data_IF_046187000137
#
_entry.id   IF_046187000137
#
_cell.length_a   1.000
_cell.length_b   1.000
_cell.length_c   1.000
_cell.angle_alpha   90.00
_cell.angle_beta   90.00
_cell.angle_gamma   90.00
#
_symmetry.space_group_name_H-M   'P 1'
#
loop_
_entity.id
_entity.type
_entity.pdbx_description
1 polymer ?
#
# COMPACT_ATOMS: atom_id res chain seq x y z
N UNK A 1 56.47 33.91 30.51
CA UNK A 1 55.78 33.42 28.88
C UNK A 1 54.62 32.44 29.17
N UNK A 2 53.56 33.63 28.52
CA UNK A 2 52.16 33.16 28.87
C UNK A 2 52.08 31.98 27.07
N UNK A 3 51.59 30.98 27.17
CA UNK A 3 51.50 30.19 25.82
C UNK A 3 49.90 30.47 25.39
N UNK A 4 49.72 31.17 24.77
CA UNK A 4 48.03 30.90 23.90
C UNK A 4 48.28 30.28 23.21
N UNK A 5 47.14 28.97 23.28
CA UNK A 5 46.50 27.98 22.52
C UNK A 5 45.22 28.62 21.98
N UNK A 6 45.45 28.70 20.44
CA UNK A 6 44.10 28.50 19.88
C UNK A 6 43.33 27.31 19.62
N UNK A 7 41.77 27.33 20.48
CA UNK A 7 41.24 27.02 20.08
C UNK A 7 40.63 26.85 18.72
N UNK A 8 40.56 25.28 18.26
CA UNK A 8 40.40 25.36 16.82
C UNK A 8 38.34 24.96 16.70
N UNK A 9 37.88 26.13 16.35
CA UNK A 9 36.34 25.88 16.29
C UNK A 9 36.06 24.76 15.48
N UNK A 10 35.76 23.52 15.36
CA UNK A 10 35.45 22.44 14.56
C UNK A 10 33.86 23.44 14.05
N UNK A 11 34.14 24.12 12.69
CA UNK A 11 32.34 23.73 12.19
C UNK A 11 32.03 22.69 11.57
N UNK A 12 30.67 21.68 12.60
CA UNK A 12 30.18 20.68 11.96
C UNK A 12 29.11 21.12 10.70
N UNK A 13 29.68 21.16 9.91
CA UNK A 13 28.15 21.35 8.84
C UNK A 13 27.66 20.46 8.14
N UNK A 14 26.35 19.98 9.10
CA UNK A 14 25.30 19.52 8.83
C UNK A 14 24.70 19.79 7.53
N UNK A 15 25.24 18.82 6.62
CA UNK A 15 24.27 19.04 5.45
C UNK A 15 23.09 18.15 5.81
N UNK A 16 21.65 18.71 5.60
CA UNK A 16 20.81 18.48 5.95
C UNK A 16 20.58 18.20 4.25
N UNK A 17 20.46 16.63 4.10
CA UNK A 17 19.79 16.21 2.75
C UNK A 17 18.17 16.46 2.65
N UNK A 18 18.07 17.35 1.12
CA UNK A 18 17.10 17.56 0.88
C UNK A 18 15.54 16.60 0.93
N UNK A 19 14.62 16.52 2.35
CA UNK A 19 13.73 15.68 1.99
C UNK A 19 13.06 15.94 0.37
N UNK A 20 12.97 14.82 -0.32
CA UNK A 20 12.32 14.82 -1.50
C UNK A 20 10.83 14.51 -1.12
N UNK A 21 10.26 15.75 -1.56
CA UNK A 21 8.84 15.72 -1.60
C UNK A 21 8.15 15.51 -2.21
N UNK A 22 7.36 14.24 -2.52
CA UNK A 22 6.73 13.97 -3.75
C UNK A 22 5.32 14.61 -3.90
N UNK A 23 5.24 15.48 -4.69
CA UNK A 23 4.03 16.25 -4.97
C UNK A 23 2.73 15.17 -5.39
N UNK A 24 1.74 15.28 -4.38
CA UNK A 24 0.51 14.50 -4.92
C UNK A 24 -0.44 14.60 -6.15
N UNK A 25 -0.47 13.62 -6.57
CA UNK A 25 -1.14 13.47 -7.86
C UNK A 25 -2.50 12.48 -7.82
N UNK A 26 -3.06 12.94 -8.74
CA UNK A 26 -4.27 12.16 -9.07
C UNK A 26 -4.80 11.03 -9.14
N UNK A 27 -3.05 10.53 -9.79
CA UNK A 27 -3.14 8.96 -10.04
C UNK A 27 -2.23 8.22 -8.97
N UNK A 28 -1.82 9.32 -8.35
CA UNK A 28 -1.41 8.26 -6.66
C UNK A 28 -2.51 7.14 -6.48
N UNK A 29 -1.61 5.84 -6.25
CA UNK A 29 -2.48 4.92 -5.62
C UNK A 29 -2.53 4.98 -4.21
N UNK A 30 -3.68 5.22 -3.40
CA UNK A 30 -4.01 5.13 -1.95
C UNK A 30 -4.79 3.13 -1.46
N UNK A 31 -3.36 2.53 -0.46
CA UNK A 31 -4.26 1.53 0.10
C UNK A 31 -4.96 2.06 1.03
N UNK A 32 -6.32 1.38 0.73
CA UNK A 32 -7.59 1.72 1.91
C UNK A 32 -8.09 0.75 2.50
N UNK A 33 -8.20 0.71 3.73
CA UNK A 33 -9.27 -0.10 5.00
C UNK A 33 -10.35 0.14 5.25
N UNK A 34 -10.95 -0.91 5.59
CA UNK A 34 -12.07 -0.40 6.63
C UNK A 34 -11.79 0.36 7.50
N UNK A 35 -12.36 0.98 8.11
CA UNK A 35 -12.37 2.06 9.30
C UNK A 35 -11.84 1.58 10.47
N UNK A 36 -12.56 -0.28 11.02
CA UNK A 36 -12.36 -0.72 11.61
C UNK A 36 -11.49 -2.04 11.93
N UNK A 37 -10.51 -1.80 10.48
CA UNK A 37 -9.66 -2.63 10.02
C UNK A 37 -8.37 -2.41 11.37
N UNK A 38 -7.82 -3.40 11.87
CA UNK A 38 -6.54 -3.21 12.99
C UNK A 38 -5.50 -3.16 12.64
N UNK A 39 -4.95 -2.20 11.44
CA UNK A 39 -3.66 -0.90 11.25
C UNK A 39 -3.96 0.10 11.18
N UNK A 40 -3.19 1.06 11.26
CA UNK A 40 -3.57 2.42 10.84
C UNK A 40 -1.74 2.84 9.47
N UNK A 41 -1.02 1.79 9.70
CA UNK A 41 -0.07 1.88 8.52
C UNK A 41 0.56 0.36 7.72
N UNK A 42 0.30 0.38 6.85
CA UNK A 42 1.18 -1.03 6.32
C UNK A 42 2.17 -0.39 4.91
N UNK A 43 3.08 -1.28 4.88
CA UNK A 43 4.11 -1.21 3.61
C UNK A 43 3.66 -1.92 3.00
N UNK A 44 4.08 -1.79 1.57
CA UNK A 44 3.66 -2.17 0.32
C UNK A 44 4.01 -3.60 0.21
N UNK A 45 5.15 -4.29 1.08
CA UNK A 45 5.23 -5.70 1.06
C UNK A 45 3.98 -6.27 1.58
N UNK A 46 3.45 -5.87 2.90
CA UNK A 46 2.09 -5.94 3.61
C UNK A 46 1.03 -5.79 2.75
N UNK A 47 1.01 -5.45 2.00
CA UNK A 47 -0.36 -5.34 0.95
C UNK A 47 0.48 -6.21 0.09
N UNK A 48 1.22 -6.23 -0.33
CA UNK A 48 1.36 -7.44 -1.05
C UNK A 48 1.06 -8.86 -0.94
N UNK A 49 1.21 -8.98 0.37
CA UNK A 49 1.10 -10.86 1.00
C UNK A 49 0.20 -10.84 1.28
N UNK A 50 -1.19 -9.54 1.65
CA UNK A 50 -2.23 -9.65 2.04
C UNK A 50 -3.23 -10.16 0.91
N UNK A 51 -2.53 -9.30 -0.40
CA UNK A 51 -3.24 -9.89 -1.76
C UNK A 51 -2.94 -10.90 -2.44
N UNK A 52 -1.81 -11.23 -2.23
CA UNK A 52 -1.96 -12.37 -2.54
C UNK A 52 -2.00 -13.59 -1.31
N UNK A 53 -2.61 -13.45 -0.34
CA UNK A 53 -3.27 -14.56 0.56
C UNK A 53 -2.16 -15.30 1.21
N UNK A 54 -0.74 -14.68 1.37
CA UNK A 54 0.22 -15.01 1.98
C UNK A 54 -0.11 -14.50 3.69
N UNK A 55 -1.12 -13.35 3.34
CA UNK A 55 -0.99 -12.72 5.00
C UNK A 55 -2.54 -12.66 5.22
N UNK A 56 -2.88 -13.17 5.73
CA UNK A 56 -4.68 -13.53 6.06
C UNK A 56 -5.56 -12.63 7.31
N UNK A 57 -4.47 -12.24 8.01
CA UNK A 57 -5.17 -11.82 9.29
C UNK A 57 -4.02 -10.31 9.45
N UNK A 58 -4.85 -9.23 9.81
CA UNK A 58 -4.74 -7.87 10.59
C UNK A 58 -4.05 -8.13 11.82
N UNK A 59 -3.24 -6.97 12.21
CA UNK A 59 -2.50 -7.03 13.84
C UNK A 59 -3.62 -7.72 14.95
N UNK A 60 -5.02 -7.44 15.16
CA UNK A 60 -5.45 -7.39 16.15
C UNK A 60 -6.67 -8.89 16.04
N UNK A 61 -6.06 -9.96 14.96
CA UNK A 61 -6.33 -11.15 14.56
C UNK A 61 -7.65 -11.08 13.71
N UNK A 62 -8.61 -9.53 13.35
CA UNK A 62 -9.26 -10.04 12.09
C UNK A 62 -8.34 -10.35 10.91
N UNK A 63 -9.67 -10.98 10.64
CA UNK A 63 -9.48 -11.47 9.11
C UNK A 63 -9.11 -10.08 7.86
N UNK A 64 -7.87 -10.49 7.29
CA UNK A 64 -7.76 -9.03 6.09
C UNK A 64 -8.68 -9.98 4.88
N UNK A 65 -9.30 -9.15 4.15
CA UNK A 65 -10.41 -9.08 3.07
C UNK A 65 -9.88 -8.46 2.23
N UNK A 66 -9.12 -9.14 1.13
CA UNK A 66 -8.43 -7.88 -0.22
C UNK A 66 -9.62 -8.10 -1.18
N UNK A 67 -9.57 -7.06 -2.00
CA UNK A 67 -11.05 -6.79 -2.64
C UNK A 67 -9.61 -6.15 -4.07
N UNK A 68 -10.51 -6.72 -5.41
CA UNK A 68 -10.27 -5.96 -6.28
C UNK A 68 -10.79 -5.20 -6.88
N UNK A 69 -9.89 -4.00 -7.66
CA UNK A 69 -11.09 -2.95 -8.33
C UNK A 69 -11.18 -3.75 -10.33
N UNK A 70 -12.12 -3.43 -10.73
CA UNK A 70 -13.17 -3.66 -11.68
C UNK A 70 -12.02 -3.20 -13.21
N UNK A 71 -11.58 -1.13 -12.78
CA UNK A 71 -10.81 -0.95 -13.69
C UNK A 71 -9.74 -1.29 -14.30
N UNK A 72 -9.55 -1.69 -15.51
CA UNK A 72 -8.20 -2.46 -15.98
C UNK A 72 -6.93 -1.54 -15.47
N UNK A 73 -6.84 -0.19 -16.00
CA UNK A 73 -5.69 0.35 -15.36
C UNK A 73 -5.52 0.72 -14.19
N UNK A 74 -6.10 1.29 -13.52
CA UNK A 74 -5.52 1.08 -11.32
C UNK A 74 -5.29 -0.44 -11.70
N UNK A 75 -5.80 -1.26 -12.03
CA UNK A 75 -5.50 -2.79 -11.45
C UNK A 75 -3.92 -2.97 -12.53
N UNK A 76 -4.04 -2.72 -13.51
CA UNK A 76 -2.48 -3.28 -13.95
C UNK A 76 -1.45 -1.84 -13.24
N UNK A 77 -1.67 -0.67 -12.81
CA UNK A 77 -0.90 -0.45 -12.11
C UNK A 77 -0.26 -0.56 -10.61
N UNK A 78 -1.44 -1.02 -9.98
CA UNK A 78 -1.17 -1.71 -8.55
C UNK A 78 -0.29 -3.09 -8.85
N UNK A 79 -0.72 -3.70 -10.05
CA UNK A 79 -0.26 -5.29 -10.44
C UNK A 79 1.64 -4.37 -10.55
N UNK A 80 1.73 -3.32 -11.25
CA UNK A 80 3.09 -3.56 -11.08
C UNK A 80 3.83 -2.82 -10.44
N UNK A 81 3.48 -1.94 -9.74
CA UNK A 81 3.96 -1.36 -9.01
C UNK A 81 3.93 -2.05 -7.19
N UNK A 82 2.86 -2.74 -6.39
CA UNK A 82 3.06 -3.35 -5.44
C UNK A 82 2.78 -4.81 -5.66
N UNK A 83 2.22 -5.84 -6.64
CA UNK A 83 2.75 -7.22 -7.15
C UNK A 83 3.61 -7.58 -7.26
N UNK A 84 4.09 -6.39 -7.94
CA UNK A 84 5.34 -6.61 -8.96
C UNK A 84 5.53 -7.97 -9.69
N UNK A 85 4.59 -8.04 -10.19
CA UNK A 85 4.08 -9.13 -11.41
C UNK A 85 3.55 -8.38 -12.29
N UNK A 86 3.90 -9.30 -13.70
CA UNK A 86 3.00 -9.10 -15.34
C UNK A 86 1.25 -9.89 -14.90
N UNK A 87 0.45 -9.94 -15.78
CA UNK A 87 -0.63 -10.18 -15.66
C UNK A 87 -0.54 -11.62 -16.39
N UNK A 88 0.43 -12.56 -16.98
CA UNK A 88 0.44 -13.84 -17.04
C UNK A 88 1.08 -14.29 -15.91
N UNK A 89 1.86 -13.53 -14.66
CA UNK A 89 2.58 -14.24 -13.55
C UNK A 89 1.29 -14.21 -12.76
N UNK A 90 0.65 -12.93 -12.56
CA UNK A 90 -0.31 -13.71 -11.29
C UNK A 90 -1.62 -14.62 -12.07
N UNK A 91 -2.07 -15.16 -13.21
CA UNK A 91 -2.65 -15.82 -13.77
C UNK A 91 -2.00 -17.17 -13.03
N UNK A 92 -0.49 -17.25 -13.51
CA UNK A 92 0.06 -18.77 -13.28
C UNK A 92 -0.10 -18.65 -11.90
N UNK A 93 0.26 -18.02 -11.03
CA UNK A 93 -0.40 -17.88 -9.45
C UNK A 93 -1.25 -18.21 -8.54
N UNK A 94 -2.13 -17.99 -9.27
CA UNK A 94 -3.45 -18.02 -8.62
C UNK A 94 -3.94 -19.49 -9.60
N UNK A 95 -3.41 -19.59 -10.52
CA UNK A 95 -3.65 -21.18 -10.95
C UNK A 95 -3.21 -22.24 -10.20
N UNK A 96 -1.89 -22.26 -9.81
CA UNK A 96 -0.88 -23.25 -8.90
C UNK A 96 -1.98 -22.99 -7.44
N UNK A 97 -2.36 -21.80 -7.16
CA UNK A 97 -2.70 -21.75 -5.67
C UNK A 97 -4.13 -22.47 -5.67
N UNK A 98 -5.21 -22.50 -6.86
CA UNK A 98 -5.96 -23.09 -6.94
C UNK A 98 -6.36 -24.43 -6.95
N UNK A 99 -5.40 -25.00 -7.33
CA UNK A 99 -4.82 -26.05 -7.40
C UNK A 99 -4.65 -26.72 -6.04
N UNK A 100 -3.59 -26.46 -5.75
CA UNK A 100 -3.05 -26.82 -3.91
C UNK A 100 -3.58 -26.31 -3.02
N UNK A 101 -3.94 -25.29 -3.39
CA UNK A 101 -5.17 -24.90 -1.82
C UNK A 101 -6.87 -24.43 -2.01
N UNK A 102 -7.53 -24.82 -2.98
CA UNK A 102 -8.43 -24.49 -3.27
C UNK A 102 -8.68 -22.81 -3.50
N UNK A 103 -7.50 -21.64 -3.53
CA UNK A 103 -7.62 -20.14 -3.35
C UNK A 103 -8.02 -19.70 -4.62
N UNK A 104 -8.87 -18.26 -4.47
CA UNK A 104 -8.74 -18.09 -6.09
C UNK A 104 -7.91 -16.20 -5.80
N UNK A 105 -8.05 -16.06 -6.63
CA UNK A 105 -7.56 -14.06 -6.92
C UNK A 105 -8.74 -13.61 -5.71
N UNK A 106 -8.39 -12.31 -5.01
CA UNK A 106 -9.58 -11.67 -4.28
C UNK A 106 -10.58 -11.26 -5.55
N UNK A 107 -11.95 -11.17 -5.18
CA UNK A 107 -13.05 -10.66 -5.74
C UNK A 107 -12.86 -9.16 -5.87
N UNK A 108 -13.39 -9.19 -7.01
CA UNK A 108 -13.58 -7.53 -7.70
C UNK A 108 -15.08 -7.05 -7.40
N UNK A 109 -14.90 -5.69 -7.56
CA UNK A 109 -15.89 -5.14 -7.25
C UNK A 109 -15.90 -3.59 -7.62
N UNK A 110 -17.24 -2.98 -8.26
CA UNK A 110 -17.05 -2.25 -9.25
C UNK A 110 -16.96 -0.82 -8.30
N UNK A 111 -18.28 -0.81 -7.36
CA UNK A 111 -18.32 0.16 -6.15
C UNK A 111 -17.22 -0.38 -4.62
N UNK A 112 -15.48 -0.01 -5.32
CA UNK A 112 -14.47 -0.45 -4.21
C UNK A 112 -14.88 -0.04 -2.84
N UNK A 113 -15.01 1.36 -3.02
CA UNK A 113 -15.28 2.27 -1.54
C UNK A 113 -16.52 1.56 -0.68
N UNK A 114 -17.75 1.98 -1.51
CA UNK A 114 -18.70 0.80 -0.84
C UNK A 114 -18.25 -0.43 -0.10
N UNK A 115 -18.06 -1.21 -0.90
CA UNK A 115 -17.04 -2.44 -0.67
C UNK A 115 -16.16 -2.60 0.64
N UNK A 116 -15.33 -1.81 0.72
CA UNK A 116 -14.55 -1.46 1.75
C UNK A 116 -14.96 -0.88 2.91
N UNK A 117 -16.19 -0.16 3.19
CA UNK A 117 -17.18 0.90 4.05
C UNK A 117 -17.27 -0.59 4.72
N UNK A 118 -18.30 -1.75 3.76
CA UNK A 118 -19.12 -2.07 4.42
C UNK A 118 -18.74 -3.50 5.12
N UNK A 119 -17.54 -4.18 4.68
CA UNK A 119 -16.73 -5.37 4.88
C UNK A 119 -15.78 -4.90 6.13
N UNK A 120 -15.90 -5.22 7.11
CA UNK A 120 -14.90 -5.05 8.14
C UNK A 120 -13.84 -6.42 7.78
N UNK A 121 -12.61 -5.94 7.80
CA UNK A 121 -11.18 -6.05 7.50
C UNK A 121 -10.85 -6.15 6.12
N UNK A 122 -12.24 -5.40 5.24
CA UNK A 122 -11.71 -5.55 3.97
C UNK A 122 -10.24 -4.29 3.67
N UNK A 123 -9.39 -5.02 2.52
CA UNK A 123 -8.68 -3.52 1.51
C UNK A 123 -8.49 -3.84 0.63
N UNK A 124 -8.29 -2.64 -0.06
CA UNK A 124 -8.65 -2.60 -1.30
C UNK A 124 -7.31 -0.98 -1.69
N UNK A 125 -8.03 -0.65 -3.29
CA UNK A 125 -6.67 0.60 -3.60
C UNK A 125 -7.88 0.92 -4.57
N UNK A 126 -7.52 2.71 -4.49
CA UNK A 126 -7.72 3.45 -5.41
C UNK A 126 -6.98 4.48 -5.74
N UNK A 127 -7.37 5.27 -7.09
CA UNK A 127 -6.39 6.34 -7.61
C UNK A 127 -7.20 7.53 -6.40
N UNK A 128 -6.24 8.62 -5.95
CA UNK A 128 -6.55 9.25 -5.32
C UNK A 128 -7.97 10.58 -5.49
N UNK A 129 -7.53 10.68 -7.09
CA UNK A 129 -8.90 11.26 -7.50
C UNK A 129 -10.12 10.61 -7.75
N UNK A 130 -10.67 9.36 -7.23
CA UNK A 130 -11.69 8.39 -7.00
C UNK A 130 -11.58 8.19 -5.50
N UNK A 131 -10.93 9.02 -4.31
CA UNK A 131 -11.21 8.73 -2.89
C UNK A 131 -11.52 9.79 -2.32
N UNK A 132 -13.22 9.51 -1.31
CA UNK A 132 -13.48 10.15 -0.67
C UNK A 132 -13.56 10.17 0.54
N UNK A 133 -13.11 11.08 1.46
CA UNK A 133 -12.95 11.20 2.80
C UNK A 133 -14.40 11.24 3.48
N UNK A 134 -14.23 9.85 4.62
CA UNK A 134 -15.14 9.63 5.46
C UNK A 134 -15.24 8.14 5.19
N UNK A 135 -15.19 8.01 3.79
CA UNK A 135 -15.81 6.28 3.39
C UNK A 135 -14.17 5.13 3.33
N UNK A 136 -13.09 5.26 4.16
CA UNK A 136 -12.32 4.00 4.05
C UNK A 136 -11.43 5.35 4.97
N UNK A 137 -10.21 4.56 5.72
CA UNK A 137 -8.95 4.90 6.00
C UNK A 137 -8.09 4.55 4.88
N UNK A 138 -6.82 5.98 4.93
CA UNK A 138 -5.48 5.35 3.98
C UNK A 138 -4.85 4.97 4.92
N UNK A 139 -3.77 3.64 4.30
CA UNK A 139 -2.85 2.90 5.08
C UNK A 139 -1.67 3.58 4.39
N UNK A 140 -1.64 3.60 3.25
CA UNK A 140 -0.40 3.93 2.55
C UNK A 140 -0.49 4.76 1.14
N UNK A 141 0.51 5.25 0.77
CA UNK A 141 0.15 6.39 -0.51
C UNK A 141 1.15 5.57 -1.50
N UNK A 142 1.33 5.40 -2.47
CA UNK A 142 1.56 4.64 -3.81
C UNK A 142 2.10 5.86 -4.99
N UNK A 143 3.25 6.60 -5.08
CA UNK A 143 2.99 7.60 -6.33
C UNK A 143 2.88 7.37 -7.27
N UNK A 144 2.23 7.85 -8.26
CA UNK A 144 2.16 8.06 -9.36
C UNK A 144 3.51 7.28 -10.46
N UNK A 145 4.58 8.43 -9.83
CA UNK A 145 5.96 8.15 -10.50
C UNK A 145 7.48 8.20 -9.97
#
# INVERSE_FOLDING_TARGET
MRFATPIAAVLALCIAAPAVVHAESPKDILIIANPAAGASKVTVADVRDMFLKKRTSWPGGAKVVPVNVTESGLRNDFRAKVLKMSAAEERSYWQERKIKAGESTPSEFGDTLRAVFKMRGAISYVYRSQFKEGTAKVLLVIPAG
#
